data_IF_721169716405
#
_entry.id   IF_721169716405
#
_cell.length_a   1.000
_cell.length_b   1.000
_cell.length_c   1.000
_cell.angle_alpha   90.00
_cell.angle_beta   90.00
_cell.angle_gamma   90.00
#
_symmetry.space_group_name_H-M   'P 1'
#
loop_
_entity.id
_entity.type
_entity.pdbx_description
1 polymer ?
#
# COMPACT_ATOMS: atom_id res chain seq x y z
N UNK A 1 -2.47 0.55 22.65
CA UNK A 1 -1.20 -0.02 22.45
C UNK A 1 -1.10 -0.69 21.35
N UNK A 2 -0.43 -0.86 20.43
CA UNK A 2 -0.06 -1.92 19.88
C UNK A 2 0.59 -3.31 20.65
N UNK A 3 1.15 -2.71 21.89
CA UNK A 3 1.78 -3.76 22.67
C UNK A 3 0.88 -4.65 23.62
N UNK A 4 -0.56 -3.93 23.58
CA UNK A 4 -1.91 -4.62 23.93
C UNK A 4 -2.55 -6.03 23.02
N UNK A 5 -1.79 -5.35 21.39
CA UNK A 5 -2.48 -6.50 20.80
C UNK A 5 -1.64 -7.76 20.38
N UNK A 6 -2.58 -8.94 20.42
CA UNK A 6 -2.04 -9.63 19.83
C UNK A 6 -1.57 -10.25 18.67
N UNK A 7 -0.24 -9.96 18.56
CA UNK A 7 0.06 -10.01 17.36
C UNK A 7 1.50 -10.92 17.21
N UNK A 8 0.78 -11.65 15.77
CA UNK A 8 2.17 -12.98 15.73
C UNK A 8 3.36 -12.47 14.98
N UNK A 9 4.89 -13.02 14.64
CA UNK A 9 5.61 -12.90 14.06
C UNK A 9 5.35 -13.17 12.90
N UNK A 10 4.75 -13.80 12.08
CA UNK A 10 3.98 -14.01 10.94
C UNK A 10 2.57 -14.55 10.61
N UNK A 11 2.34 -14.20 9.59
CA UNK A 11 0.66 -14.42 8.94
C UNK A 11 0.87 -15.38 7.64
N UNK A 12 0.07 -16.37 7.34
CA UNK A 12 -0.32 -17.01 6.31
C UNK A 12 -1.63 -16.70 6.06
N UNK A 13 -2.31 -16.48 5.28
CA UNK A 13 -3.65 -16.41 4.72
C UNK A 13 -4.37 -17.79 4.45
N UNK A 14 -3.64 -18.70 4.24
CA UNK A 14 -3.95 -20.19 4.21
C UNK A 14 -4.56 -20.69 5.82
N UNK A 15 -4.22 -20.11 6.92
CA UNK A 15 -3.90 -20.54 8.13
C UNK A 15 -4.60 -19.49 9.00
N UNK A 16 -4.49 -18.59 8.71
CA UNK A 16 -4.86 -16.84 9.64
C UNK A 16 -6.05 -16.26 8.88
N UNK A 17 -6.95 -15.65 10.10
CA UNK A 17 -8.13 -15.17 9.21
C UNK A 17 -6.73 -13.37 9.26
N UNK A 18 -5.86 -12.87 8.34
CA UNK A 18 -5.21 -11.91 8.71
C UNK A 18 -6.14 -10.54 8.39
N UNK A 19 -7.03 -10.21 7.80
CA UNK A 19 -7.64 -8.96 8.15
C UNK A 19 -8.18 -9.13 9.09
N UNK A 20 -8.89 -9.78 10.24
CA UNK A 20 -9.36 -9.77 11.09
C UNK A 20 -8.41 -9.84 12.76
N UNK A 21 -7.54 -10.48 12.50
CA UNK A 21 -5.99 -10.92 13.25
C UNK A 21 -5.30 -9.94 13.36
N UNK A 22 -5.04 -8.92 11.94
CA UNK A 22 -3.91 -8.04 12.00
C UNK A 22 -4.24 -7.13 11.46
N UNK A 23 -4.90 -6.66 10.12
CA UNK A 23 -4.57 -5.53 9.74
C UNK A 23 -5.88 -4.97 10.30
N UNK A 24 -6.98 -5.04 10.59
CA UNK A 24 -8.28 -4.63 11.60
C UNK A 24 -8.11 -4.06 12.43
N UNK A 25 -7.17 -4.67 13.35
CA UNK A 25 -6.99 -4.25 14.76
C UNK A 25 -5.79 -3.38 14.81
N UNK A 26 -4.63 -3.75 13.92
CA UNK A 26 -3.42 -2.65 13.66
C UNK A 26 -3.65 -1.55 13.33
N UNK A 27 -4.80 -1.44 12.32
CA UNK A 27 -5.07 -0.11 11.70
C UNK A 27 -6.14 0.69 12.50
N UNK A 28 -6.63 0.15 13.34
CA UNK A 28 -7.74 0.90 14.08
C UNK A 28 -7.02 1.28 15.48
N UNK A 29 -5.54 0.99 15.83
CA UNK A 29 -4.49 1.42 16.91
C UNK A 29 -3.41 2.51 16.16
N UNK A 30 -3.25 2.38 14.92
CA UNK A 30 -2.60 3.49 14.04
C UNK A 30 -2.64 5.24 13.87
N UNK A 31 -1.43 5.65 13.92
CA UNK A 31 -1.34 7.22 13.72
C UNK A 31 -1.36 7.51 12.43
N UNK A 32 0.01 6.81 11.85
CA UNK A 32 0.60 6.75 10.80
C UNK A 32 0.86 5.55 10.24
N UNK A 33 0.45 5.27 8.79
CA UNK A 33 0.64 3.97 8.11
C UNK A 33 1.41 4.49 6.69
N UNK A 34 2.38 4.11 6.79
CA UNK A 34 3.50 3.90 5.48
C UNK A 34 3.72 2.63 4.87
N UNK A 35 3.28 2.92 3.10
CA UNK A 35 3.00 1.36 2.73
C UNK A 35 3.77 1.69 1.20
N UNK A 36 4.46 0.38 0.99
CA UNK A 36 4.96 0.33 -0.50
C UNK A 36 3.66 -0.91 -0.64
N UNK A 37 3.05 -0.81 -1.95
CA UNK A 37 2.37 -1.86 -2.40
C UNK A 37 2.81 -1.87 -3.90
N UNK A 38 2.74 -3.24 -4.50
CA UNK A 38 3.43 -3.27 -5.71
C UNK A 38 1.91 -2.86 -6.53
N UNK A 39 0.79 -3.37 -6.70
CA UNK A 39 -0.31 -2.70 -6.51
C UNK A 39 -1.30 -2.28 -5.53
N UNK A 40 -2.12 -0.95 -5.23
CA UNK A 40 -2.92 -0.58 -4.66
C UNK A 40 -4.38 -0.74 -5.52
N UNK A 41 -5.75 -1.21 -4.84
CA UNK A 41 -6.87 -0.95 -5.49
C UNK A 41 -7.88 -0.74 -4.21
N UNK A 42 -8.47 0.45 -4.70
CA UNK A 42 -10.12 0.96 -3.64
C UNK A 42 -10.58 -0.45 -2.63
N UNK A 43 -11.01 -1.28 -3.34
CA UNK A 43 -10.80 -2.40 -3.11
C UNK A 43 -10.80 -3.37 -1.54
N UNK A 44 -9.13 -3.15 -1.46
CA UNK A 44 -8.25 -3.38 -0.37
C UNK A 44 -8.82 -2.65 0.64
N UNK A 45 -9.15 -1.02 0.39
CA UNK A 45 -9.36 -0.25 1.87
C UNK A 45 -10.77 -0.99 2.28
N UNK A 46 -11.68 -1.10 0.79
CA UNK A 46 -13.29 -1.74 1.51
C UNK A 46 -13.41 -2.64 2.00
N UNK A 47 -12.59 -3.90 2.02
CA UNK A 47 -12.80 -5.04 2.88
C UNK A 47 -11.81 -4.73 4.60
N UNK A 48 -10.99 -3.60 4.53
CA UNK A 48 -10.23 -2.95 5.66
C UNK A 48 -11.09 -1.91 6.31
N UNK A 49 -11.81 -1.44 6.00
CA UNK A 49 -13.10 -0.54 5.78
C UNK A 49 -13.33 -0.55 7.43
N UNK A 50 -13.47 -1.39 8.27
CA UNK A 50 -13.88 -0.75 10.07
C UNK A 50 -12.63 -0.77 10.42
N UNK A 51 -11.11 -0.86 10.02
CA UNK A 51 -10.03 -0.61 10.59
C UNK A 51 -9.73 0.65 10.01
N UNK A 52 -10.18 1.08 8.76
CA UNK A 52 -9.54 2.30 8.05
C UNK A 52 -10.63 3.30 8.60
N UNK A 53 -12.15 2.85 9.00
CA UNK A 53 -13.05 4.03 9.30
C UNK A 53 -12.03 4.99 10.90
N UNK A 54 -11.36 3.61 11.93
CA UNK A 54 -11.29 3.90 12.81
C UNK A 54 -9.69 4.90 12.86
N UNK A 55 -9.24 4.52 11.75
CA UNK A 55 -7.58 5.01 11.42
C UNK A 55 -8.14 6.83 10.98
N UNK A 56 -9.08 6.59 10.02
CA UNK A 56 -9.71 7.95 9.56
C UNK A 56 -10.32 8.75 11.11
N UNK A 57 -10.86 8.33 12.16
CA UNK A 57 -11.46 8.72 12.74
C UNK A 57 -10.54 9.64 13.89
N UNK A 58 -9.44 9.01 13.98
CA UNK A 58 -8.07 9.31 15.00
C UNK A 58 -7.72 9.97 14.33
N UNK A 59 -7.80 10.54 13.75
CA UNK A 59 -6.74 11.67 12.57
C UNK A 59 -5.71 10.98 11.91
N UNK A 60 -5.56 9.70 11.70
CA UNK A 60 -4.22 9.03 10.78
C UNK A 60 -4.12 9.40 9.68
N UNK A 61 -2.55 9.23 9.68
CA UNK A 61 -1.80 9.62 8.07
C UNK A 61 -1.33 8.85 7.15
N UNK A 62 -2.01 8.80 6.58
CA UNK A 62 -1.20 7.49 5.42
C UNK A 62 -0.56 8.16 4.36
N UNK A 63 0.75 7.53 3.85
CA UNK A 63 2.14 7.48 3.04
C UNK A 63 1.53 6.28 2.46
N UNK A 64 1.25 6.30 0.71
CA UNK A 64 1.64 5.35 -0.21
C UNK A 64 2.32 5.33 -1.38
N UNK A 65 3.29 4.45 -1.24
CA UNK A 65 3.82 4.29 -3.12
C UNK A 65 3.45 3.26 -3.66
N UNK A 66 3.16 3.63 -4.55
CA UNK A 66 2.26 2.34 -5.48
C UNK A 66 2.69 2.13 -6.68
N UNK A 67 2.69 0.97 -7.97
CA UNK A 67 3.64 0.72 -8.93
C UNK A 67 1.72 1.99 -10.21
N UNK A 68 2.70 1.96 -11.14
CA UNK A 68 1.79 2.01 -12.13
C UNK A 68 1.30 1.06 -13.02
N UNK A 69 -0.03 0.74 -13.50
CA UNK A 69 0.51 -0.52 -14.65
C UNK A 69 0.16 0.60 -16.17
N UNK A 70 1.04 0.89 -16.61
CA UNK A 70 1.14 1.68 -17.99
C UNK A 70 0.85 0.01 -18.89
N UNK A 71 0.19 0.79 -19.93
CA UNK A 71 0.00 0.09 -21.27
C UNK A 71 0.83 0.47 -22.41
N UNK A 72 1.14 0.00 -23.69
CA UNK A 72 1.89 0.38 -24.58
C UNK A 72 1.05 2.47 -24.88
N UNK A 73 0.01 2.36 -25.30
CA UNK A 73 -0.58 3.61 -25.43
C UNK A 73 0.34 4.32 -24.32
N UNK A 74 0.01 4.31 -23.04
CA UNK A 74 0.53 5.13 -22.05
C UNK A 74 1.97 5.31 -22.44
N UNK A 75 2.54 4.72 -22.78
CA UNK A 75 4.40 4.44 -22.51
C UNK A 75 4.82 5.73 -23.98
N UNK A 76 4.17 5.52 -25.06
CA UNK A 76 3.70 6.32 -26.01
C UNK A 76 3.31 7.55 -26.01
N UNK A 77 2.49 8.11 -25.29
CA UNK A 77 2.01 9.24 -24.78
C UNK A 77 2.72 10.07 -23.95
N UNK A 78 3.38 9.50 -23.39
CA UNK A 78 4.76 9.81 -22.27
C UNK A 78 6.03 10.24 -22.98
N UNK A 79 6.54 9.20 -23.52
CA UNK A 79 7.53 9.55 -24.39
C UNK A 79 7.52 10.70 -25.73
N UNK A 80 6.78 10.45 -26.08
CA UNK A 80 6.12 11.71 -26.93
C UNK A 80 5.85 13.09 -26.78
N UNK A 81 5.81 13.22 -25.24
CA UNK A 81 5.43 14.31 -24.87
C UNK A 81 3.90 15.17 -25.19
N UNK A 82 2.56 13.72 -25.22
CA UNK A 82 1.55 14.65 -25.84
C UNK A 82 1.02 14.76 -24.63
N UNK A 83 1.16 13.85 -23.78
CA UNK A 83 0.68 14.26 -22.14
C UNK A 83 1.36 14.13 -20.95
N UNK A 84 1.08 14.90 -20.02
CA UNK A 84 2.13 15.24 -18.77
C UNK A 84 2.11 13.47 -17.98
N UNK A 85 3.03 13.36 -17.39
CA UNK A 85 3.26 12.12 -16.93
C UNK A 85 2.45 11.78 -15.46
N UNK A 86 2.41 13.02 -14.92
CA UNK A 86 1.22 13.18 -13.38
C UNK A 86 0.08 13.10 -13.44
N UNK A 87 -0.31 13.63 -14.85
CA UNK A 87 -2.00 13.88 -15.90
C UNK A 87 -2.14 12.60 -15.88
N UNK A 88 -1.43 12.08 -16.60
CA UNK A 88 -1.53 10.10 -17.67
C UNK A 88 -2.16 9.73 -16.35
N UNK A 89 -1.13 9.56 -15.11
CA UNK A 89 -1.00 8.13 -14.28
C UNK A 89 -2.34 9.08 -12.96
N UNK A 90 -2.24 10.03 -13.12
CA UNK A 90 -3.75 10.42 -12.16
C UNK A 90 -5.16 9.69 -13.12
N UNK A 91 -5.62 10.17 -13.95
CA UNK A 91 -6.21 9.70 -14.80
C UNK A 91 -6.44 8.05 -14.96
N UNK A 92 -5.50 7.32 -15.06
CA UNK A 92 -5.48 5.77 -15.07
C UNK A 92 -5.85 5.31 -13.48
N UNK A 93 -5.80 5.70 -12.26
CA UNK A 93 -5.96 5.55 -11.19
C UNK A 93 -7.22 5.91 -10.74
N UNK A 94 -7.87 6.91 -11.41
CA UNK A 94 -9.01 7.56 -11.15
C UNK A 94 -10.18 6.43 -11.90
N UNK A 95 -9.43 5.92 -12.91
CA UNK A 95 -10.69 4.95 -14.18
C UNK A 95 -10.50 3.31 -12.80
N UNK A 96 -9.08 3.20 -12.54
CA UNK A 96 -9.12 2.02 -11.84
C UNK A 96 -9.79 1.90 -10.59
N UNK A 97 -10.23 2.92 -10.09
CA UNK A 97 -11.06 3.37 -8.65
C UNK A 97 -12.78 3.13 -9.51
N UNK A 98 -12.84 3.50 -10.64
CA UNK A 98 -14.55 4.03 -10.94
C UNK A 98 -14.56 2.37 -11.81
N UNK A 99 -14.24 0.93 -11.58
CA UNK A 99 -14.20 -0.06 -12.22
C UNK A 99 -14.66 -0.82 -11.50
N UNK A 100 -14.71 -0.49 -9.90
CA UNK A 100 -15.40 -1.00 -9.39
C UNK A 100 -17.03 -0.73 -9.16
N UNK A 101 -17.20 -2.08 -8.77
CA UNK A 101 -19.00 -2.52 -9.21
C UNK A 101 -19.54 -2.74 -7.93
N UNK A 102 -19.40 -2.32 -6.84
CA UNK A 102 -19.96 -2.51 -5.50
C UNK A 102 -20.30 -1.19 -4.96
N UNK A 103 -21.50 -1.49 -3.75
CA UNK A 103 -21.52 -0.25 -3.17
C UNK A 103 -20.90 -0.28 -2.29
N UNK A 104 -20.06 -1.37 -1.22
CA UNK A 104 -18.82 -0.99 -0.71
C UNK A 104 -17.54 -0.09 -1.10
N UNK A 105 -17.23 -0.83 -2.37
CA UNK A 105 -16.50 0.34 -3.00
C UNK A 105 -16.61 1.74 -3.55
N UNK A 106 -17.75 2.05 -3.20
CA UNK A 106 -18.46 3.40 -3.70
C UNK A 106 -17.95 4.22 -2.24
N UNK A 107 -17.90 3.41 -1.19
CA UNK A 107 -17.76 4.42 0.51
C UNK A 107 -16.63 4.31 0.72
N UNK A 108 -15.69 3.47 -0.08
CA UNK A 108 -14.39 3.19 0.07
C UNK A 108 -13.24 4.78 -0.60
N UNK A 109 -14.31 4.63 -1.94
CA UNK A 109 -13.92 5.75 -2.51
C UNK A 109 -13.84 7.27 -2.02
N UNK A 110 -15.65 6.96 -1.21
CA UNK A 110 -15.69 8.44 -0.60
C UNK A 110 -14.71 8.60 0.39
N UNK A 111 -13.87 7.52 0.99
CA UNK A 111 -12.50 7.91 2.20
C UNK A 111 -11.81 8.24 1.70
N UNK A 112 -11.78 7.51 0.54
CA UNK A 112 -10.04 7.96 0.04
C UNK A 112 -9.57 9.01 -1.10
N UNK A 113 -11.24 9.77 -1.30
CA UNK A 113 -11.34 11.18 -1.67
C UNK A 113 -11.13 12.06 -0.64
N UNK A 114 -11.59 11.91 0.12
CA UNK A 114 -11.36 12.80 1.39
C UNK A 114 -10.27 12.39 2.67
N UNK A 115 -9.87 11.35 2.32
CA UNK A 115 -8.61 11.57 3.32
C UNK A 115 -7.35 11.78 2.34
N UNK A 116 -7.35 11.93 0.98
CA UNK A 116 -6.48 12.65 -0.51
C UNK A 116 -6.83 14.34 0.00
N UNK A 117 -7.95 14.91 -0.08
CA UNK A 117 -8.36 16.28 0.15
C UNK A 117 -7.94 16.64 1.47
N UNK A 118 -8.25 15.96 2.54
CA UNK A 118 -7.84 16.31 3.98
C UNK A 118 -6.59 16.60 4.26
N UNK A 119 -5.46 16.18 3.57
CA UNK A 119 -4.28 16.07 3.08
C UNK A 119 -3.61 14.93 4.44
N UNK A 120 -4.30 13.98 4.57
CA UNK A 120 -4.23 12.72 5.54
C UNK A 120 -3.67 11.43 5.07
N UNK A 121 -3.81 11.63 3.03
CA UNK A 121 -3.14 10.52 2.28
C UNK A 121 -2.91 10.93 1.36
N UNK A 122 -1.11 11.00 1.17
CA UNK A 122 -0.19 11.33 0.22
C UNK A 122 0.10 10.16 -0.36
N UNK A 123 -0.13 10.02 -1.89
CA UNK A 123 0.17 8.97 -2.94
C UNK A 123 1.74 9.26 -3.80
N UNK A 124 2.29 8.28 -4.27
CA UNK A 124 3.33 8.21 -4.64
C UNK A 124 3.68 6.99 -5.73
N UNK A 125 3.33 7.33 -7.09
CA UNK A 125 3.14 6.33 -8.16
C UNK A 125 4.94 6.05 -8.66
N UNK A 126 5.19 4.80 -8.53
CA UNK A 126 6.29 4.40 -8.88
C UNK A 126 6.45 3.78 -10.65
N UNK A 127 7.17 4.25 -10.90
CA UNK A 127 7.36 3.83 -12.55
C UNK A 127 8.29 3.92 -12.55
N UNK A 128 8.75 2.60 -13.39
CA UNK A 128 9.87 1.12 -13.65
C UNK A 128 10.08 1.72 -15.28
N UNK A 129 11.57 1.89 -15.74
CA UNK A 129 12.13 2.77 -16.32
C UNK A 129 12.89 1.35 -17.21
N UNK A 130 13.65 1.57 -18.19
CA UNK A 130 14.59 1.00 -18.41
C UNK A 130 16.28 1.24 -18.68
N UNK A 131 16.74 0.97 -19.00
CA UNK A 131 18.27 0.75 -19.08
C UNK A 131 18.39 2.52 -19.72
N UNK A 132 17.63 2.64 -20.71
CA UNK A 132 17.66 3.70 -21.95
C UNK A 132 16.76 4.81 -21.28
N UNK A 133 16.50 4.75 -19.70
CA UNK A 133 15.59 5.95 -18.83
C UNK A 133 14.16 6.19 -19.44
N UNK A 134 13.67 5.56 -20.21
CA UNK A 134 12.57 5.45 -20.78
C UNK A 134 11.03 5.08 -19.66
N UNK A 135 10.41 4.87 -19.46
CA UNK A 135 8.85 4.40 -19.02
C UNK A 135 9.00 2.87 -19.84
N UNK A 136 8.96 1.63 -19.16
CA UNK A 136 8.19 0.32 -19.59
C UNK A 136 6.81 -0.03 -19.53
N UNK A 137 6.30 -0.50 -20.26
CA UNK A 137 5.22 -1.23 -20.61
C UNK A 137 4.87 -2.30 -19.60
N UNK A 138 3.70 -3.06 -18.94
CA UNK A 138 3.64 -3.34 -17.97
C UNK A 138 4.05 -4.83 -18.55
N UNK A 139 3.43 -5.03 -19.54
CA UNK A 139 3.76 -6.48 -20.21
C UNK A 139 5.09 -6.90 -20.48
N UNK A 140 5.89 -5.77 -20.43
CA UNK A 140 7.15 -5.77 -20.72
C UNK A 140 8.06 -5.84 -19.76
N UNK A 141 7.69 -5.82 -18.60
CA UNK A 141 8.53 -5.85 -17.03
C UNK A 141 8.55 -7.34 -16.51
N UNK A 142 9.92 -8.00 -17.11
CA UNK A 142 10.43 -8.76 -16.33
C UNK A 142 10.09 -8.84 -14.83
N UNK A 143 10.38 -10.05 -14.46
CA UNK A 143 10.15 -10.74 -12.75
C UNK A 143 11.36 -9.83 -12.27
N UNK A 144 12.44 -9.50 -12.49
CA UNK A 144 13.43 -9.02 -12.01
C UNK A 144 13.34 -6.97 -11.73
N UNK A 145 12.43 -6.72 -12.39
CA UNK A 145 11.97 -5.32 -12.76
C UNK A 145 10.73 -4.62 -12.32
N UNK A 146 9.64 -5.84 -11.44
CA UNK A 146 8.83 -5.64 -10.92
C UNK A 146 8.60 -4.74 -9.70
N UNK A 147 8.30 -3.91 -9.75
CA UNK A 147 7.72 -3.22 -8.04
C UNK A 147 7.19 -4.23 -7.14
N UNK A 148 8.01 -5.01 -6.36
CA UNK A 148 7.71 -6.13 -5.79
C UNK A 148 7.58 -5.71 -4.44
N UNK A 149 8.16 -4.70 -3.99
CA UNK A 149 8.35 -4.20 -2.54
C UNK A 149 6.94 -4.60 -2.15
N UNK A 150 6.80 -4.89 -1.32
CA UNK A 150 5.68 -4.69 0.01
C UNK A 150 6.12 -4.78 1.55
N UNK A 151 5.96 -3.76 2.16
CA UNK A 151 6.03 -3.10 3.42
C UNK A 151 4.74 -2.12 3.59
N UNK A 152 5.05 -2.56 4.89
CA UNK A 152 3.88 -1.85 5.23
C UNK A 152 4.57 -1.11 7.20
N UNK A 153 4.44 -0.23 7.71
CA UNK A 153 4.90 0.35 8.21
C UNK A 153 4.15 0.58 9.18
N UNK A 154 3.95 1.12 10.65
CA UNK A 154 2.68 1.40 11.47
C UNK A 154 3.22 2.42 12.78
N UNK A 155 2.30 2.86 13.07
CA UNK A 155 3.05 3.95 14.50
C UNK A 155 1.80 3.96 15.06
N UNK A 156 1.72 3.82 16.57
CA UNK A 156 0.63 4.09 17.75
C UNK A 156 0.76 5.50 18.17
N UNK A 157 -0.26 5.98 19.30
CA UNK A 157 -0.34 6.73 19.72
C UNK A 157 1.10 7.46 20.57
N UNK A 158 1.81 5.98 21.31
CA UNK A 158 2.61 5.71 22.34
C UNK A 158 3.53 5.96 21.91
N UNK A 159 4.06 5.80 20.33
CA UNK A 159 5.73 5.71 20.03
C UNK A 159 6.04 4.55 19.39
N UNK A 160 5.03 3.32 19.47
CA UNK A 160 5.75 2.12 19.22
C UNK A 160 5.66 2.18 17.76
N UNK A 161 6.38 1.72 17.23
CA UNK A 161 6.25 1.25 15.60
C UNK A 161 6.42 -0.46 15.34
N UNK A 162 5.47 -0.53 14.31
CA UNK A 162 5.72 -1.57 13.81
C UNK A 162 6.05 -1.71 12.36
N UNK A 163 6.62 -2.69 11.86
CA UNK A 163 6.38 -3.32 10.27
C UNK A 163 5.95 -4.53 10.12
N UNK A 164 5.73 -4.46 8.62
CA UNK A 164 5.84 -6.26 7.67
C UNK A 164 5.76 -6.06 6.38
N UNK A 165 6.80 -7.40 5.90
CA UNK A 165 7.06 -7.37 4.76
C UNK A 165 6.57 -8.86 4.15
N UNK A 166 6.35 -9.35 3.00
CA UNK A 166 6.03 -10.34 2.33
C UNK A 166 5.59 -10.37 0.95
N UNK A 167 4.68 -11.08 1.06
CA UNK A 167 4.18 -11.26 -0.81
C UNK A 167 3.27 -10.35 -0.71
N UNK A 168 2.37 -9.67 0.36
CA UNK A 168 0.95 -8.92 0.56
C UNK A 168 0.95 -7.89 -0.49
N UNK A 169 0.11 -8.03 -1.25
CA UNK A 169 -0.56 -6.67 -2.02
C UNK A 169 -1.66 -5.97 -1.38
N UNK A 170 -2.30 -4.89 -1.55
CA UNK A 170 -3.05 -3.92 -1.19
C UNK A 170 -4.21 -4.19 -2.30
N UNK A 171 -4.69 -5.54 -2.51
CA UNK A 171 -5.73 -5.81 -3.43
C UNK A 171 -6.58 -6.21 -2.97
N UNK A 172 -7.83 -6.74 -3.08
CA UNK A 172 -9.27 -7.71 -2.60
C UNK A 172 -8.60 -8.99 -2.58
N UNK A 173 -8.08 -9.16 -4.32
CA UNK A 173 -7.82 -11.00 -3.93
C UNK A 173 -6.80 -11.32 -3.14
N UNK A 174 -5.45 -10.29 -3.27
CA UNK A 174 -4.37 -10.37 -1.92
C UNK A 174 -4.80 -11.11 -0.48
N UNK A 175 -5.95 -10.28 -0.04
CA UNK A 175 -6.56 -10.35 0.94
C UNK A 175 -7.72 -10.87 1.33
N UNK A 176 -8.52 -11.89 0.89
CA UNK A 176 -9.56 -12.72 0.60
C UNK A 176 -9.22 -14.19 -0.30
N UNK A 177 -8.43 -14.05 -1.16
CA UNK A 177 -8.27 -15.26 -1.97
C UNK A 177 -6.95 -15.36 -2.30
N UNK A 178 -5.84 -15.02 -2.23
CA UNK A 178 -4.41 -15.53 -2.65
C UNK A 178 -3.83 -16.43 -1.45
N UNK A 179 -3.18 -16.85 -1.78
CA UNK A 179 -2.28 -17.60 -0.35
C UNK A 179 -1.51 -16.48 -0.76
N UNK A 180 -1.16 -15.59 0.85
CA UNK A 180 -0.04 -14.71 1.04
C UNK A 180 0.63 -14.67 2.50
N UNK A 181 1.83 -14.61 2.60
CA UNK A 181 2.98 -14.70 3.81
C UNK A 181 3.83 -13.42 3.79
N UNK A 182 3.63 -12.98 5.61
CA UNK A 182 4.36 -12.14 5.74
C UNK A 182 4.69 -12.15 7.05
N UNK A 183 5.26 -11.33 7.22
CA UNK A 183 6.80 -11.36 8.32
C UNK A 183 6.29 -10.02 9.23
N UNK A 184 5.89 -10.12 10.55
CA UNK A 184 5.86 -8.47 11.58
C UNK A 184 7.00 -8.87 12.35
N UNK A 185 7.26 -7.15 12.53
CA UNK A 185 8.50 -6.61 12.74
C UNK A 185 7.82 -6.10 13.96
N UNK A 186 8.38 -5.93 15.52
CA UNK A 186 7.74 -4.89 16.65
C UNK A 186 9.00 -4.31 17.15
N UNK A 187 9.07 -3.01 17.27
CA UNK A 187 9.57 -2.21 17.76
C UNK A 187 10.42 -2.80 19.08
N UNK A 188 9.48 -2.95 19.91
CA UNK A 188 9.58 -3.43 21.86
C UNK A 188 9.87 -4.82 21.68
N UNK A 189 10.20 -5.66 20.61
CA UNK A 189 11.15 -6.94 20.50
C UNK A 189 11.76 -7.04 20.68
N UNK A 190 12.81 -7.51 21.53
CA UNK A 190 14.64 -7.54 21.19
C UNK A 190 15.29 -8.36 19.77
N UNK A 191 15.73 -7.52 19.51
CA UNK A 191 16.51 -7.81 17.70
C UNK A 191 15.73 -7.59 17.07
N UNK A 192 14.78 -7.11 16.54
CA UNK A 192 13.83 -6.96 15.45
C UNK A 192 13.77 -5.63 15.00
N UNK A 193 14.36 -4.52 15.74
CA UNK A 193 14.65 -2.90 15.63
C UNK A 193 15.45 -3.31 14.01
N UNK A 194 16.46 -3.97 14.16
CA UNK A 194 17.27 -3.97 12.81
C UNK A 194 16.18 -4.12 11.36
N UNK A 195 15.32 -4.80 11.55
CA UNK A 195 13.96 -5.13 10.15
C UNK A 195 13.29 -4.04 9.96
N UNK A 196 12.67 -3.69 11.16
CA UNK A 196 11.88 -2.25 10.90
C UNK A 196 12.95 -1.07 10.09
N UNK A 197 14.18 -0.59 10.78
CA UNK A 197 15.36 0.20 10.01
C UNK A 197 15.54 -0.44 8.68
N UNK A 198 15.17 -1.46 7.98
CA UNK A 198 15.58 -2.11 6.57
C UNK A 198 14.83 -1.90 5.88
N UNK A 199 13.31 -1.89 6.80
CA UNK A 199 11.71 -1.38 6.27
C UNK A 199 12.06 -0.33 5.74
N UNK A 200 12.04 0.98 6.75
CA UNK A 200 12.11 2.43 7.01
C UNK A 200 13.22 2.94 5.88
N UNK A 201 14.13 2.64 5.29
CA UNK A 201 15.05 2.53 4.55
C UNK A 201 14.79 2.26 3.03
N UNK A 202 14.12 0.94 3.18
CA UNK A 202 13.19 0.91 1.61
C UNK A 202 12.28 1.84 1.35
N UNK A 203 10.89 2.33 2.34
CA UNK A 203 10.40 3.10 2.44
C UNK A 203 11.06 4.65 1.62
N UNK A 204 11.86 4.71 2.72
CA UNK A 204 12.96 6.31 2.32
C UNK A 204 12.84 6.30 0.96
N UNK A 205 13.71 5.12 0.45
CA UNK A 205 14.56 5.48 -0.61
C UNK A 205 13.11 5.34 -1.77
N UNK A 206 12.27 4.96 -1.82
CA UNK A 206 10.86 4.96 -2.44
C UNK A 206 10.20 6.31 -2.43
N UNK A 207 10.28 6.92 -1.22
CA UNK A 207 9.49 7.90 -1.17
C UNK A 207 10.18 9.25 -1.17
N UNK A 208 11.61 9.65 -1.19
CA UNK A 208 12.22 10.52 -1.48
C UNK A 208 12.81 10.33 -3.24
N UNK A 209 12.64 9.40 -3.61
CA UNK A 209 13.10 9.59 -5.16
C UNK A 209 14.19 9.10 -5.36
#
# INVERSE_FOLDING_TARGET
SFEDLVIKESYDSEEDDVLNDFYIPVLQNSKKYWRIAGYFTSGSLAVAARGMAQFILNGGKMRLVTGARLDPSDVEAIVSGKEDTEELIGRKFVEDLKNLDDSIAKDAIGALAWMVSSGNLDIKIAIVHGKDGLPIEHDKIVDDFLFHSKVGICFDDYGNVLSFSGSINETMNAWLNNIEDFKVFKEWVDNESKYLDDDARMFDKYWTG
#
